data_IF_187387248003
#
_entry.id   IF_187387248003
#
_cell.length_a   1.000
_cell.length_b   1.000
_cell.length_c   1.000
_cell.angle_alpha   90.00
_cell.angle_beta   90.00
_cell.angle_gamma   90.00
#
_symmetry.space_group_name_H-M   'P 1'
#
loop_
_entity.id
_entity.type
_entity.pdbx_description
1 polymer ?
#
# COMPACT_ATOMS: atom_id res chain seq x y z
N UNK A 1 -19.85 -3.74 6.36
CA UNK A 1 -20.16 -3.76 7.07
C UNK A 1 -19.76 -2.55 8.41
N UNK A 2 -18.41 -2.54 7.97
CA UNK A 2 -17.48 -2.00 8.64
C UNK A 2 -16.82 -0.21 8.20
N UNK A 3 -17.48 -0.06 7.73
CA UNK A 3 -17.43 1.60 6.67
C UNK A 3 -18.25 2.37 7.44
N UNK A 4 -19.77 2.15 7.84
CA UNK A 4 -20.44 3.15 7.90
C UNK A 4 -19.90 4.09 9.75
N UNK A 5 -19.55 2.99 10.37
CA UNK A 5 -19.30 3.39 11.90
C UNK A 5 -18.19 3.99 11.99
N UNK A 6 -17.43 3.47 11.22
CA UNK A 6 -15.97 4.28 11.10
C UNK A 6 -16.22 5.71 10.54
N UNK A 7 -17.04 6.19 9.52
CA UNK A 7 -16.90 7.02 9.16
C UNK A 7 -17.68 8.37 9.95
N UNK A 8 -18.47 8.23 10.88
CA UNK A 8 -19.53 9.16 11.81
C UNK A 8 -18.08 9.05 12.89
N UNK A 9 -16.81 8.47 13.01
CA UNK A 9 -15.67 8.24 13.91
C UNK A 9 -14.87 9.34 13.96
N UNK A 10 -14.68 9.00 12.21
CA UNK A 10 -13.03 9.65 11.67
C UNK A 10 -13.70 11.18 11.42
N UNK A 11 -14.44 11.45 11.08
CA UNK A 11 -15.18 12.74 11.09
C UNK A 11 -14.41 13.85 12.36
N UNK A 12 -14.60 13.26 13.36
CA UNK A 12 -13.77 13.83 14.67
C UNK A 12 -12.46 14.11 15.27
N UNK A 13 -11.82 12.67 14.46
CA UNK A 13 -10.42 12.94 14.78
C UNK A 13 -10.08 11.72 13.63
N UNK A 14 -9.75 12.65 12.29
CA UNK A 14 -9.07 11.52 11.34
C UNK A 14 -7.69 11.07 11.47
N UNK A 15 -6.95 11.51 12.35
CA UNK A 15 -5.45 11.12 12.45
C UNK A 15 -5.49 9.91 13.26
N UNK A 16 -6.21 9.49 14.12
CA UNK A 16 -6.74 7.99 14.45
C UNK A 16 -6.98 6.92 13.23
N UNK A 17 -7.99 7.04 12.47
CA UNK A 17 -7.80 6.46 11.24
C UNK A 17 -6.60 6.55 10.65
N UNK A 18 -5.79 7.50 10.12
CA UNK A 18 -4.56 7.22 9.50
C UNK A 18 -3.48 6.70 10.37
N UNK A 19 -3.31 6.73 11.68
CA UNK A 19 -2.32 5.63 12.22
C UNK A 19 -3.01 4.40 12.12
N UNK A 20 -4.61 4.01 12.45
CA UNK A 20 -5.37 2.89 12.55
C UNK A 20 -5.01 2.45 11.26
N UNK A 21 -4.93 2.61 9.91
CA UNK A 21 -5.22 2.28 8.56
C UNK A 21 -3.59 1.84 8.37
N UNK A 22 -2.70 2.62 8.32
CA UNK A 22 -1.41 2.48 8.33
C UNK A 22 -0.63 1.32 9.44
N UNK A 23 -0.95 1.67 10.53
CA UNK A 23 -0.80 0.21 11.40
C UNK A 23 -1.34 -1.14 10.50
N UNK A 24 -2.66 -1.16 10.54
CA UNK A 24 -3.18 -2.25 10.82
C UNK A 24 -2.40 -3.14 9.40
N UNK A 25 -2.11 -2.02 7.58
CA UNK A 25 -1.48 -2.65 6.72
C UNK A 25 -0.12 -3.05 7.27
N UNK A 26 0.58 -2.50 7.73
CA UNK A 26 1.83 -2.51 8.04
C UNK A 26 2.04 -4.46 9.25
N UNK A 27 1.30 -4.00 9.95
CA UNK A 27 1.10 -5.70 11.06
C UNK A 27 0.60 -6.70 10.19
N UNK A 28 -0.56 -6.61 9.39
CA UNK A 28 -1.03 -7.54 8.74
C UNK A 28 -0.12 -8.09 7.77
N UNK A 29 0.36 -7.14 6.72
CA UNK A 29 1.49 -7.38 5.57
C UNK A 29 2.53 -8.27 6.24
N UNK A 30 3.55 -7.57 7.15
CA UNK A 30 4.63 -7.77 7.45
C UNK A 30 4.71 -9.72 8.07
N UNK A 31 3.37 -9.53 9.03
CA UNK A 31 3.00 -10.75 9.42
C UNK A 31 2.99 -11.79 8.74
N UNK A 32 2.01 -11.27 7.58
CA UNK A 32 1.74 -12.60 6.53
C UNK A 32 3.34 -12.82 5.44
N UNK A 33 4.25 -11.66 5.78
CA UNK A 33 5.10 -11.73 4.83
C UNK A 33 6.10 -12.69 5.61
N UNK A 34 6.43 -12.56 7.10
CA UNK A 34 7.12 -13.04 7.80
C UNK A 34 6.81 -14.66 7.61
N UNK A 35 5.52 -15.14 7.94
CA UNK A 35 4.86 -16.45 8.05
C UNK A 35 5.25 -17.19 6.70
N UNK A 36 5.39 -16.88 5.70
CA UNK A 36 5.11 -16.85 4.44
C UNK A 36 6.77 -17.16 4.18
N UNK A 37 7.67 -16.38 4.89
CA UNK A 37 9.52 -16.82 4.12
C UNK A 37 9.40 -17.73 5.56
N UNK A 38 9.06 -17.75 6.66
CA UNK A 38 9.79 -18.82 7.65
C UNK A 38 8.86 -19.88 7.45
N UNK A 39 7.74 -20.28 6.94
CA UNK A 39 7.11 -21.51 7.19
C UNK A 39 7.06 -21.71 5.84
N UNK A 40 6.43 -21.44 4.57
CA UNK A 40 5.91 -21.75 3.57
C UNK A 40 7.25 -22.13 2.46
N UNK A 41 7.90 -20.76 2.21
CA UNK A 41 9.07 -20.61 2.05
C UNK A 41 10.18 -21.21 2.15
N UNK A 42 10.41 -22.15 3.23
CA UNK A 42 11.62 -22.34 4.37
C UNK A 42 12.77 -23.19 3.39
N UNK A 43 12.05 -23.92 2.29
CA UNK A 43 12.98 -25.04 1.55
C UNK A 43 13.92 -24.10 0.18
N UNK A 44 12.79 -22.90 -0.27
CA UNK A 44 13.23 -22.33 -1.47
C UNK A 44 13.88 -21.01 -1.09
N UNK A 45 13.82 -20.47 0.25
CA UNK A 45 14.16 -19.11 0.95
C UNK A 45 15.63 -18.66 0.22
N UNK A 46 15.25 -17.91 -0.64
CA UNK A 46 16.95 -17.34 -0.95
C UNK A 46 16.48 -16.27 -1.60
N UNK A 47 17.51 -15.18 -1.90
CA UNK A 47 17.55 -14.04 -2.90
C UNK A 47 16.34 -13.77 -3.38
N UNK A 48 16.92 -14.74 -4.66
CA UNK A 48 16.36 -14.14 -5.52
C UNK A 48 14.79 -14.50 -5.43
N UNK A 49 14.07 -15.82 -4.81
CA UNK A 49 13.06 -16.13 -4.73
C UNK A 49 12.28 -15.12 -3.68
N UNK A 50 13.15 -14.61 -2.87
CA UNK A 50 12.57 -13.44 -1.93
C UNK A 50 12.41 -12.04 -2.51
N UNK A 51 13.00 -11.86 -3.15
CA UNK A 51 12.61 -10.49 -4.27
C UNK A 51 11.44 -10.74 -5.33
N UNK A 52 11.69 -11.96 -5.62
CA UNK A 52 10.16 -12.56 -6.01
C UNK A 52 8.98 -12.73 -5.62
N UNK A 53 8.90 -12.70 -4.14
CA UNK A 53 7.89 -12.91 -3.61
C UNK A 53 7.28 -11.06 -3.03
N UNK A 54 8.63 -10.24 -3.43
CA UNK A 54 8.09 -8.98 -3.01
C UNK A 54 7.73 -8.11 -4.57
N UNK A 55 8.19 -8.44 -5.85
CA UNK A 55 7.74 -8.33 -7.10
C UNK A 55 6.12 -8.53 -6.99
N UNK A 56 5.77 -9.96 -6.54
CA UNK A 56 4.40 -10.67 -6.57
C UNK A 56 3.26 -10.05 -5.39
N UNK A 57 3.94 -9.50 -4.23
CA UNK A 57 3.58 -8.98 -3.38
C UNK A 57 2.62 -7.52 -4.13
N UNK A 58 3.69 -6.51 -4.41
CA UNK A 58 3.42 -5.72 -4.68
C UNK A 58 2.55 -5.52 -5.90
N UNK A 59 2.71 -6.12 -7.15
CA UNK A 59 2.22 -6.79 -8.20
C UNK A 59 0.87 -6.89 -7.82
N UNK A 60 0.38 -7.95 -6.96
CA UNK A 60 -1.03 -8.18 -6.47
C UNK A 60 -1.91 -6.95 -5.89
N UNK A 61 -1.30 -6.23 -5.24
CA UNK A 61 -1.77 -5.23 -4.49
C UNK A 61 -1.67 -4.26 -5.66
N UNK A 62 -0.78 -3.93 -6.46
CA UNK A 62 -1.40 -2.78 -7.68
C UNK A 62 -2.45 -3.24 -8.37
N UNK A 63 -2.50 -4.72 -8.85
CA UNK A 63 -3.62 -5.29 -9.65
C UNK A 63 -5.24 -4.93 -8.91
N UNK A 64 -5.08 -5.35 -7.74
CA UNK A 64 -6.16 -5.18 -6.46
C UNK A 64 -6.50 -3.57 -6.52
N UNK A 65 -5.90 -2.91 -5.73
CA UNK A 65 -6.20 -1.48 -5.45
C UNK A 65 -6.01 -1.01 -6.83
N UNK A 66 -5.09 -0.62 -8.10
CA UNK A 66 -5.44 0.25 -8.62
C UNK A 66 -6.23 -0.34 -10.10
N UNK A 67 -6.06 -1.74 -10.25
CA UNK A 67 -6.94 -2.77 -11.61
C UNK A 67 -8.38 -2.24 -11.20
N UNK A 68 -8.35 -2.94 -10.02
CA UNK A 68 -10.07 -3.35 -9.44
C UNK A 68 -10.74 -1.90 -9.44
N UNK A 69 -10.16 -1.13 -8.87
CA UNK A 69 -10.23 0.53 -8.83
C UNK A 69 -10.35 1.29 -10.03
N UNK A 70 -9.82 1.12 -11.06
CA UNK A 70 -9.95 1.77 -12.59
C UNK A 70 -11.35 0.69 -12.94
N UNK A 71 -11.34 -0.02 -12.90
CA UNK A 71 -12.46 -0.67 -13.73
C UNK A 71 -13.58 -0.48 -12.89
N UNK A 72 -13.73 -0.20 -11.82
CA UNK A 72 -15.17 0.29 -11.15
C UNK A 72 -15.14 1.38 -11.45
N UNK A 73 -14.04 2.67 -11.64
CA UNK A 73 -14.55 3.93 -12.15
C UNK A 73 -14.64 4.19 -13.61
N UNK A 74 -14.33 2.87 -14.31
CA UNK A 74 -14.82 2.88 -15.69
C UNK A 74 -16.12 2.63 -16.01
N UNK A 75 -16.66 1.46 -14.96
CA UNK A 75 -18.13 1.17 -15.29
C UNK A 75 -19.04 2.74 -14.28
N UNK A 76 -18.61 3.03 -13.57
CA UNK A 76 -19.48 4.01 -13.25
C UNK A 76 -19.36 5.26 -13.89
N UNK A 77 -18.46 5.57 -15.00
CA UNK A 77 -18.40 6.64 -16.08
C UNK A 77 -19.23 6.22 -16.94
N UNK A 78 -19.34 4.79 -17.21
CA UNK A 78 -20.22 4.50 -18.35
C UNK A 78 -21.77 4.26 -17.96
N UNK A 79 -21.88 4.08 -17.03
CA UNK A 79 -23.07 4.08 -15.98
C UNK A 79 -23.62 5.33 -16.23
N UNK A 80 -22.72 6.80 -15.87
CA UNK A 80 -22.92 7.98 -15.66
C UNK A 80 -23.41 8.75 -17.04
N UNK A 81 -22.82 8.37 -17.97
CA UNK A 81 -22.94 8.69 -19.37
C UNK A 81 -24.17 8.22 -20.11
N UNK A 82 -24.49 6.88 -19.65
CA UNK A 82 -25.59 6.07 -20.54
C UNK A 82 -27.18 6.34 -19.42
N UNK A 83 -26.65 7.55 -18.48
CA UNK A 83 -28.24 7.30 -17.62
C UNK A 83 -28.51 6.48 -16.58
N UNK A 84 -28.22 5.33 -16.94
CA UNK A 84 -28.48 3.83 -16.06
C UNK A 84 -28.36 4.50 -14.45
N UNK A 85 -27.16 5.23 -14.30
CA UNK A 85 -27.09 5.79 -13.22
C UNK A 85 -28.25 6.06 -12.50
N UNK A 86 -28.93 7.07 -12.53
CA UNK A 86 -30.26 7.71 -12.17
C UNK A 86 -30.78 6.60 -11.62
N UNK A 87 -31.15 5.57 -12.56
CA UNK A 87 -32.03 4.33 -12.13
C UNK A 87 -31.60 3.95 -10.89
N UNK A 88 -30.42 3.93 -10.87
CA UNK A 88 -29.46 3.02 -9.66
C UNK A 88 -29.60 3.64 -8.50
N UNK A 89 -29.17 5.10 -8.98
CA UNK A 89 -29.49 6.47 -7.52
C UNK A 89 -30.62 6.23 -7.07
N UNK A 90 -31.85 6.12 -7.77
CA UNK A 90 -33.68 6.36 -7.58
C UNK A 90 -34.10 5.38 -6.51
N UNK A 91 -33.06 4.26 -6.71
CA UNK A 91 -33.67 2.58 -5.97
C UNK A 91 -32.78 2.78 -4.69
N UNK A 92 -32.21 3.66 -4.50
CA UNK A 92 -31.48 3.74 -2.96
C UNK A 92 -32.34 4.81 -1.77
N UNK A 93 -32.41 4.38 -0.60
CA UNK A 93 -32.51 5.59 0.31
C UNK A 93 -31.98 7.20 0.19
N UNK A 94 -32.46 8.06 -0.02
CA UNK A 94 -32.20 9.65 -0.07
C UNK A 94 -30.38 9.66 0.56
N UNK A 95 -29.97 9.36 1.69
CA UNK A 95 -28.60 9.08 2.55
C UNK A 95 -27.83 8.34 1.62
N UNK A 96 -27.79 7.15 1.47
CA UNK A 96 -27.41 6.61 0.64
C UNK A 96 -26.75 6.78 -1.09
N UNK A 97 -28.18 7.43 -1.57
CA UNK A 97 -27.69 8.33 -3.07
C UNK A 97 -27.16 9.68 -2.83
N UNK A 98 -27.06 10.30 -1.93
CA UNK A 98 -26.54 11.10 -1.52
C UNK A 98 -24.38 11.26 -1.05
N UNK A 99 -24.50 9.74 -0.48
CA UNK A 99 -22.92 9.52 -0.07
C UNK A 99 -22.44 8.81 -1.48
N UNK A 100 -23.59 8.39 -2.55
CA UNK A 100 -22.76 7.53 -3.39
C UNK A 100 -22.47 8.78 -4.40
N UNK A 101 -23.21 9.96 -4.44
CA UNK A 101 -22.86 10.56 -5.78
C UNK A 101 -21.67 11.50 -5.30
N UNK A 102 -21.22 11.92 -4.61
CA UNK A 102 -20.69 12.59 -3.27
C UNK A 102 -19.02 11.63 -3.53
N UNK A 103 -19.06 10.02 -3.66
CA UNK A 103 -17.66 9.51 -3.90
C UNK A 103 -17.71 9.67 -5.59
N UNK A 104 -18.77 9.57 -6.57
CA UNK A 104 -18.42 9.92 -7.96
C UNK A 104 -18.33 10.80 -8.37
N UNK A 105 -18.81 12.00 -7.45
CA UNK A 105 -18.44 13.43 -7.85
C UNK A 105 -16.70 13.86 -8.44
N UNK A 106 -15.93 12.38 -7.48
CA UNK A 106 -13.95 12.53 -7.94
C UNK A 106 -13.98 11.90 -9.47
N UNK A 107 -14.68 11.41 -9.75
CA UNK A 107 -14.38 11.01 -11.70
C UNK A 107 -14.42 12.34 -12.76
N UNK A 108 -15.43 13.47 -11.98
CA UNK A 108 -15.56 14.57 -12.90
C UNK A 108 -15.14 15.94 -12.30
N UNK A 109 -14.25 15.99 -11.15
CA UNK A 109 -13.62 17.06 -10.45
C UNK A 109 -12.08 16.82 -9.56
N UNK A 110 -12.08 15.48 -10.20
CA UNK A 110 -10.70 15.68 -9.80
C UNK A 110 -9.72 15.57 -11.61
N UNK A 111 -8.76 16.55 -11.63
CA UNK A 111 -7.91 16.79 -12.70
C UNK A 111 -7.58 15.33 -13.34
N UNK A 112 -7.76 14.86 -14.72
CA UNK A 112 -7.04 13.91 -15.30
C UNK A 112 -5.52 13.54 -14.97
N UNK A 113 -4.64 14.24 -14.93
CA UNK A 113 -2.88 13.80 -14.60
C UNK A 113 -2.82 13.40 -13.28
N UNK A 114 -4.24 13.35 -12.27
CA UNK A 114 -4.05 12.61 -10.67
C UNK A 114 -4.16 11.37 -11.59
N UNK A 115 -5.06 11.27 -11.87
CA UNK A 115 -5.61 9.77 -12.48
C UNK A 115 -4.35 8.62 -12.83
N UNK A 116 -3.61 9.36 -13.79
CA UNK A 116 -2.31 8.72 -13.86
C UNK A 116 -1.33 8.97 -12.99
N UNK A 117 -0.88 9.77 -11.73
CA UNK A 117 -0.26 9.64 -10.86
C UNK A 117 -0.55 8.64 -10.15
N UNK A 118 -1.68 8.59 -9.95
CA UNK A 118 -2.50 7.04 -8.92
C UNK A 118 -1.82 6.23 -9.37
N UNK A 119 -1.39 5.76 -10.66
CA UNK A 119 -0.96 4.45 -11.50
C UNK A 119 0.36 4.60 -11.13
N UNK A 120 1.04 5.61 -11.15
CA UNK A 120 2.69 5.57 -10.92
C UNK A 120 3.27 5.35 -9.39
N UNK A 121 2.13 5.61 -8.15
CA UNK A 121 2.41 5.22 -6.83
C UNK A 121 1.86 3.88 -6.92
N UNK A 122 1.17 3.11 -7.76
CA UNK A 122 1.36 2.02 -7.51
C UNK A 122 3.01 1.05 -7.71
N UNK A 123 3.95 1.99 -8.41
CA UNK A 123 5.09 1.42 -9.17
C UNK A 123 6.01 1.99 -7.90
N UNK A 124 5.64 2.77 -7.26
CA UNK A 124 6.40 3.12 -5.84
C UNK A 124 6.34 1.89 -4.71
N UNK A 125 5.00 1.50 -4.70
CA UNK A 125 4.29 0.29 -3.75
C UNK A 125 5.20 -1.06 -4.02
N UNK A 126 5.00 -1.14 -5.27
CA UNK A 126 6.03 -2.39 -6.00
C UNK A 126 7.77 -2.04 -5.50
N UNK A 127 7.95 -1.23 -5.51
CA UNK A 127 9.46 -0.92 -4.88
C UNK A 127 9.61 -0.99 -3.39
N UNK A 128 8.75 -0.31 -2.70
CA UNK A 128 8.37 -0.29 -1.47
C UNK A 128 8.11 -2.33 -0.84
N UNK A 129 7.58 -3.12 -1.58
CA UNK A 129 7.15 -4.34 -0.61
C UNK A 129 8.25 -5.34 -1.56
N UNK A 130 9.50 -4.74 -2.57
CA UNK A 130 10.48 -5.64 -2.89
C UNK A 130 11.39 -5.16 -1.31
N UNK A 131 12.00 -4.30 -0.86
CA UNK A 131 12.67 -3.68 -0.28
C UNK A 131 12.44 -4.54 1.28
N UNK A 132 11.13 -4.22 1.73
CA UNK A 132 9.84 -4.66 2.82
C UNK A 132 10.70 -6.46 2.84
N UNK A 133 10.10 -6.69 1.63
CA UNK A 133 10.70 -8.36 1.36
C UNK A 133 12.38 -8.92 1.67
N UNK A 134 12.44 -8.38 1.14
CA UNK A 134 14.39 -8.31 1.34
C UNK A 134 14.96 -8.19 2.84
N UNK A 135 14.09 -7.15 3.61
CA UNK A 135 14.85 -6.92 5.27
C UNK A 135 13.59 -8.15 5.98
N UNK A 136 12.34 -8.69 5.70
CA UNK A 136 12.13 -9.72 6.27
C UNK A 136 13.07 -11.18 5.98
N UNK A 137 13.33 -10.97 4.32
CA UNK A 137 13.93 -12.51 3.84
C UNK A 137 15.28 -12.34 5.16
N UNK A 138 16.10 -11.04 4.88
CA UNK A 138 17.30 -11.15 6.20
C UNK A 138 16.53 -11.07 7.56
N UNK A 139 15.81 -11.00 8.21
CA UNK A 139 15.13 -11.43 9.82
C UNK A 139 15.01 -12.75 9.65
N UNK A 140 14.36 -13.80 8.74
CA UNK A 140 14.80 -15.02 8.66
C UNK A 140 15.69 -15.63 8.57
N UNK A 141 16.60 -15.07 7.74
CA UNK A 141 17.88 -15.91 7.55
C UNK A 141 19.03 -15.42 8.60
N UNK A 142 18.71 -14.58 9.95
CA UNK A 142 19.41 -14.26 10.67
C UNK A 142 19.49 -14.98 11.86
N UNK A 143 21.45 -15.36 11.99
CA UNK A 143 21.64 -16.40 12.75
C UNK A 143 21.46 -15.70 14.39
N UNK A 144 21.33 -14.50 14.53
CA UNK A 144 21.05 -13.89 15.79
C UNK A 144 19.85 -13.72 15.85
N UNK A 145 19.45 -13.88 17.06
CA UNK A 145 17.82 -13.40 17.70
C UNK A 145 17.73 -11.65 17.40
N UNK A 146 18.57 -11.17 17.81
CA UNK A 146 18.53 -9.92 18.08
C UNK A 146 18.77 -9.41 16.73
N UNK A 147 19.43 -9.63 15.58
CA UNK A 147 19.40 -9.14 14.23
C UNK A 147 18.02 -9.26 13.70
N UNK A 148 17.54 -10.60 13.72
CA UNK A 148 16.10 -10.79 13.70
C UNK A 148 15.03 -10.32 13.54
N UNK A 149 15.37 -10.29 14.80
CA UNK A 149 14.40 -9.00 15.60
C UNK A 149 14.08 -7.47 15.38
N UNK A 150 15.46 -7.04 15.03
CA UNK A 150 15.58 -5.84 14.50
C UNK A 150 15.47 -5.51 13.49
N UNK A 151 15.35 -6.45 12.16
CA UNK A 151 15.60 -6.41 10.97
C UNK A 151 13.89 -6.59 10.98
N UNK A 152 12.95 -7.03 11.15
CA UNK A 152 11.66 -7.24 11.52
C UNK A 152 11.20 -5.92 11.91
N UNK A 153 11.28 -5.93 12.65
CA UNK A 153 10.76 -4.38 13.66
C UNK A 153 10.99 -2.98 12.76
N UNK A 154 12.02 -3.24 11.97
CA UNK A 154 12.92 -2.11 10.83
C UNK A 154 11.95 -2.32 9.76
N UNK A 155 10.85 -3.80 9.14
CA UNK A 155 10.12 -3.73 7.95
C UNK A 155 8.93 -3.07 8.54
N UNK A 156 8.64 -3.69 9.67
CA UNK A 156 7.28 -3.33 10.07
C UNK A 156 6.84 -1.50 10.55
N UNK A 157 8.09 -1.01 11.08
CA UNK A 157 8.28 0.29 10.75
C UNK A 157 8.58 1.71 9.63
N UNK A 158 9.32 0.84 9.03
CA UNK A 158 8.93 1.45 7.58
C UNK A 158 7.82 1.79 6.66
N UNK A 159 6.99 0.51 6.90
CA UNK A 159 6.16 -0.04 6.38
C UNK A 159 5.13 1.28 6.67
N UNK A 160 4.81 0.98 8.22
CA UNK A 160 3.91 1.99 8.71
C UNK A 160 4.11 3.40 8.63
N UNK A 161 5.47 3.64 8.39
CA UNK A 161 5.59 5.44 7.73
C UNK A 161 5.18 5.81 6.82
N UNK A 162 5.52 5.00 5.72
CA UNK A 162 4.93 5.47 4.48
C UNK A 162 3.55 5.45 4.25
N UNK A 163 3.53 4.66 4.47
CA UNK A 163 2.01 4.08 4.29
C UNK A 163 0.54 5.46 5.25
N UNK A 164 1.18 5.53 6.40
CA UNK A 164 1.21 6.97 7.50
C UNK A 164 1.16 8.28 6.40
N UNK A 165 2.58 8.18 5.84
CA UNK A 165 2.70 9.37 5.21
C UNK A 165 1.80 9.54 3.94
N UNK A 166 1.56 8.53 3.47
CA UNK A 166 1.18 7.96 2.13
C UNK A 166 -0.61 8.69 2.42
N UNK A 167 -1.37 8.18 3.61
CA UNK A 167 -2.81 8.69 3.81
C UNK A 167 -2.55 9.55 4.40
N UNK A 168 -2.08 9.97 5.72
CA UNK A 168 -1.79 11.40 6.03
C UNK A 168 -1.47 12.62 5.64
N UNK A 169 -0.46 12.37 4.59
CA UNK A 169 0.44 13.12 4.13
C UNK A 169 -0.93 14.39 3.04
N UNK A 170 -1.76 14.33 2.21
CA UNK A 170 -2.72 14.81 1.85
C UNK A 170 -3.72 15.94 2.25
N UNK A 171 -3.57 15.74 3.47
CA UNK A 171 -4.33 16.99 4.35
C UNK A 171 -3.08 17.97 4.57
N UNK A 172 -1.79 17.79 4.63
CA UNK A 172 -0.91 18.88 4.81
C UNK A 172 -0.14 18.95 3.80
N UNK A 173 0.10 18.09 2.51
CA UNK A 173 0.92 18.76 1.48
C UNK A 173 0.21 18.54 0.13
N UNK A 174 0.44 19.14 -1.15
CA UNK A 174 0.31 18.83 -2.11
C UNK A 174 0.41 17.42 -2.45
N UNK A 175 -0.07 16.71 -3.32
CA UNK A 175 -0.18 15.40 -3.74
C UNK A 175 1.09 15.15 -4.72
N UNK A 176 1.39 15.79 -5.35
CA UNK A 176 3.10 15.48 -6.15
C UNK A 176 3.74 15.30 -4.69
N UNK A 177 4.12 16.25 -3.80
CA UNK A 177 5.27 16.22 -2.93
C UNK A 177 4.70 14.85 -2.23
N UNK A 178 4.16 14.60 -2.21
CA UNK A 178 3.81 12.85 -1.12
C UNK A 178 3.87 12.18 -2.54
N UNK A 179 3.83 11.99 -3.17
CA UNK A 179 4.04 10.70 -4.29
C UNK A 179 5.89 10.88 -4.48
N UNK A 180 6.25 11.75 -4.78
CA UNK A 180 7.90 12.42 -4.19
C UNK A 180 8.22 11.56 -2.74
N UNK A 181 7.86 11.95 -2.20
CA UNK A 181 8.46 11.46 -0.75
C UNK A 181 7.95 9.85 -0.47
N UNK A 182 6.94 9.22 -1.07
CA UNK A 182 7.00 7.89 -1.07
C UNK A 182 7.70 7.28 -1.79
N UNK A 183 8.09 7.43 -3.49
CA UNK A 183 8.59 7.41 -4.29
C UNK A 183 10.34 7.28 -3.55
N UNK A 184 10.75 8.05 -3.07
CA UNK A 184 12.20 8.18 -2.42
C UNK A 184 12.03 7.38 -1.09
N UNK A 185 10.89 7.08 -0.40
CA UNK A 185 11.48 6.31 0.97
C UNK A 185 11.20 4.85 0.27
N UNK A 186 10.45 4.19 -0.70
CA UNK A 186 10.37 3.13 -1.05
C UNK A 186 11.66 2.53 -2.17
N UNK A 187 12.32 3.77 -3.13
CA UNK A 187 13.74 3.75 -3.26
C UNK A 187 14.57 3.43 -2.32
N UNK A 188 14.89 4.41 -1.44
CA UNK A 188 16.04 4.28 -0.16
C UNK A 188 15.58 2.99 0.92
N UNK A 189 14.98 2.41 0.99
CA UNK A 189 14.72 1.10 1.43
C UNK A 189 15.39 0.15 0.79
N UNK A 190 14.51 0.42 -1.10
CA UNK A 190 15.40 -0.89 -1.67
C UNK A 190 16.91 -0.89 -2.00
N UNK A 191 17.27 0.50 -1.69
CA UNK A 191 18.85 1.01 -2.32
C UNK A 191 19.58 0.48 -0.67
N UNK A 192 19.33 0.51 0.34
CA UNK A 192 20.05 0.56 1.51
C UNK A 192 20.29 -1.24 2.16
N UNK A 193 18.95 -1.70 1.60
CA UNK A 193 18.73 -3.16 1.78
C UNK A 193 19.96 -4.13 0.71
N UNK A 194 19.49 -3.89 -0.25
CA UNK A 194 20.12 -4.20 -1.23
C UNK A 194 21.88 -3.73 -1.46
N UNK A 195 22.50 -2.95 -1.00
CA UNK A 195 23.85 -2.83 -0.90
C UNK A 195 24.46 -3.12 0.61
N UNK A 196 23.53 -3.73 1.91
CA UNK A 196 24.12 -3.56 2.67
C UNK A 196 24.19 -5.56 2.61
N UNK A 197 22.92 -6.10 1.97
CA UNK A 197 23.42 -7.59 1.16
C UNK A 197 24.55 -8.14 0.15
N UNK A 198 24.82 -6.72 -0.14
CA UNK A 198 26.14 -6.80 -1.38
C UNK A 198 27.54 -6.95 -0.58
N UNK A 199 27.61 -6.24 0.50
CA UNK A 199 28.30 -6.33 1.31
C UNK A 199 28.89 -7.09 2.06
N UNK A 200 27.52 -7.72 2.47
CA UNK A 200 27.75 -9.08 3.61
C UNK A 200 28.45 -10.14 2.58
N UNK A 201 27.99 -10.17 1.44
CA UNK A 201 28.85 -11.13 0.89
C UNK A 201 30.45 -11.23 0.52
N UNK A 202 30.65 -9.55 0.33
CA UNK A 202 32.08 -9.40 0.41
C UNK A 202 33.18 -9.99 1.27
N UNK A 203 32.75 -9.49 2.72
CA UNK A 203 33.11 -9.85 3.73
C UNK A 203 33.22 -11.09 4.08
N UNK A 204 32.62 -12.40 3.03
CA UNK A 204 32.93 -13.44 3.54
C UNK A 204 33.83 -14.17 2.57
N UNK A 205 34.45 -13.59 1.72
CA UNK A 205 35.79 -13.97 0.86
C UNK A 205 36.89 -13.33 2.19
#
# INVERSE_FOLDING_TARGET
>A
LVGSEMCIRDRSRPWLYYVYAALAAAVFEETGRLIAMKFWMKKWLDFPNALMYGIGHGGVEAILIGGLSGISNLVSMLMINSGAMQNTLAALPAESANQTVSQLSALWTTPAPLFFVSGIERISAIILHIGLSLLIYRAVKAGKCRTAAFTAVLAYGIHFIVDFFAVAGPALLPIYVIEIGVFVMAAGTLVTVSYTHLRAHETRH
#
